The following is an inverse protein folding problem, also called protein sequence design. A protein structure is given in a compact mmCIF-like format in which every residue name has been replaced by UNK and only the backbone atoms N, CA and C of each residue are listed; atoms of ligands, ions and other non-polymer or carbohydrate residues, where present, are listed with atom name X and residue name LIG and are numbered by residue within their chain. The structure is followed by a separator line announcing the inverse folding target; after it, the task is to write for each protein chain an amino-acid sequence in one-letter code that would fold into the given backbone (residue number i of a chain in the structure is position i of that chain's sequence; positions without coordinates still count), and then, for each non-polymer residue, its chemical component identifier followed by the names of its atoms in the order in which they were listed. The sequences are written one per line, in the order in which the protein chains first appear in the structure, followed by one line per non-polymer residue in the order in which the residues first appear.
data_IF_004766472197
#
_entry.id   IF_004766472197
#
_cell.length_a   1.000
_cell.length_b   1.000
_cell.length_c   1.000
_cell.angle_alpha   90.00
_cell.angle_beta   90.00
_cell.angle_gamma   90.00
#
_symmetry.space_group_name_H-M   'P 1'
#
loop_
_entity.id
_entity.type
_entity.pdbx_description
1 polymer ?
#
# COMPACT_ATOMS: atom_id res chain seq x y z
N UNK A 1 18.70 -20.31 -25.81
CA UNK A 1 17.51 -18.68 -25.60
C UNK A 1 18.65 -17.48 -25.62
N UNK A 2 20.26 -17.64 -25.94
CA UNK A 2 21.23 -16.84 -25.54
C UNK A 2 20.98 -15.71 -26.67
N UNK A 3 20.41 -15.91 -27.93
CA UNK A 3 20.85 -14.89 -29.20
C UNK A 3 19.54 -13.79 -29.23
N UNK A 4 18.42 -13.86 -28.41
CA UNK A 4 17.40 -13.10 -28.35
C UNK A 4 17.83 -11.63 -28.22
N UNK A 5 17.01 -10.50 -28.88
CA UNK A 5 17.78 -9.23 -28.62
C UNK A 5 17.13 -8.65 -27.64
N UNK A 6 17.81 -8.01 -26.98
CA UNK A 6 17.83 -7.27 -25.17
C UNK A 6 16.08 -6.65 -25.45
N UNK A 7 15.53 -5.98 -26.34
CA UNK A 7 14.42 -5.47 -26.15
C UNK A 7 13.25 -6.81 -26.43
N UNK A 8 13.55 -7.68 -27.22
CA UNK A 8 12.50 -8.68 -26.83
C UNK A 8 12.60 -9.03 -25.68
N UNK A 9 14.16 -9.73 -25.19
CA UNK A 9 14.62 -10.28 -23.56
C UNK A 9 13.84 -10.17 -22.34
N UNK A 10 13.90 -8.10 -22.26
CA UNK A 10 13.46 -7.10 -21.80
C UNK A 10 11.88 -7.12 -21.87
N UNK A 11 11.02 -7.13 -23.07
CA UNK A 11 9.59 -7.63 -22.87
C UNK A 11 9.41 -9.04 -22.50
N UNK A 12 10.03 -10.06 -22.69
CA UNK A 12 10.01 -11.29 -21.97
C UNK A 12 9.72 -10.76 -20.25
N UNK A 13 10.87 -10.36 -19.99
CA UNK A 13 10.97 -10.43 -18.53
C UNK A 13 9.69 -9.16 -17.73
N UNK A 14 9.46 -8.25 -18.91
CA UNK A 14 8.24 -7.63 -18.29
C UNK A 14 7.20 -7.84 -18.19
N UNK A 15 6.95 -9.62 -18.77
CA UNK A 15 5.59 -10.16 -18.67
C UNK A 15 5.88 -10.91 -17.38
N UNK A 16 6.33 -11.06 -17.03
CA UNK A 16 6.71 -11.97 -15.66
C UNK A 16 6.01 -10.91 -14.52
N UNK A 17 4.92 -11.46 -13.88
CA UNK A 17 4.42 -10.85 -13.17
C UNK A 17 4.82 -10.70 -11.62
N UNK A 18 5.86 -11.73 -11.12
CA UNK A 18 6.68 -12.07 -9.83
C UNK A 18 8.08 -12.17 -10.17
N UNK A 19 8.89 -11.47 -8.78
CA UNK A 19 10.27 -11.13 -9.19
C UNK A 19 10.73 -12.73 -8.75
N UNK A 20 10.61 -13.49 -8.35
CA UNK A 20 11.20 -14.84 -8.52
C UNK A 20 10.89 -16.11 -9.79
N UNK A 21 10.22 -15.53 -10.51
CA UNK A 21 10.10 -16.00 -11.93
C UNK A 21 11.15 -15.39 -13.07
N UNK A 22 11.51 -13.59 -12.07
CA UNK A 22 12.70 -13.02 -13.25
C UNK A 22 13.64 -13.67 -12.82
N UNK A 23 14.18 -13.64 -11.33
CA UNK A 23 15.17 -14.32 -11.09
C UNK A 23 15.67 -15.44 -11.65
N UNK A 24 14.66 -16.90 -11.54
CA UNK A 24 14.65 -17.87 -12.22
C UNK A 24 15.07 -17.64 -13.83
N UNK A 25 14.61 -17.00 -14.45
CA UNK A 25 14.99 -16.33 -15.54
C UNK A 25 16.87 -15.64 -16.14
N UNK A 26 17.02 -14.97 -15.39
CA UNK A 26 17.90 -14.49 -15.04
C UNK A 26 19.24 -15.68 -14.86
N UNK A 27 18.97 -16.52 -13.69
CA UNK A 27 19.94 -17.62 -13.82
C UNK A 27 20.13 -18.52 -14.83
N UNK A 28 18.82 -18.61 -15.43
CA UNK A 28 18.92 -19.71 -16.54
C UNK A 28 19.48 -19.29 -18.04
N UNK A 29 19.71 -17.86 -18.09
CA UNK A 29 20.10 -17.10 -19.28
C UNK A 29 20.73 -16.15 -19.11
N UNK A 30 22.29 -16.02 -19.96
CA UNK A 30 22.89 -14.69 -19.58
C UNK A 30 22.01 -13.47 -20.23
N UNK A 31 21.72 -13.45 -21.31
CA UNK A 31 20.52 -12.67 -22.11
C UNK A 31 19.88 -12.00 -20.99
N UNK A 32 18.86 -12.91 -20.20
CA UNK A 32 17.97 -12.22 -19.71
C UNK A 32 18.58 -11.30 -18.07
N UNK A 33 19.64 -11.94 -18.06
CA UNK A 33 20.67 -11.23 -17.04
C UNK A 33 21.24 -10.35 -17.06
N UNK A 34 21.39 -9.91 -18.59
CA UNK A 34 21.89 -9.02 -18.91
C UNK A 34 20.93 -7.63 -19.36
N UNK A 35 19.95 -8.06 -19.78
CA UNK A 35 18.55 -7.05 -19.76
C UNK A 35 17.91 -6.65 -18.60
N UNK A 36 18.12 -7.23 -17.49
CA UNK A 36 17.66 -7.10 -16.27
C UNK A 36 17.39 -5.65 -15.77
N UNK A 37 18.51 -4.95 -15.79
CA UNK A 37 18.79 -3.20 -15.77
C UNK A 37 17.60 -2.70 -16.34
N UNK A 38 17.61 -2.85 -17.81
CA UNK A 38 16.51 -2.19 -17.96
C UNK A 38 14.68 -2.54 -17.14
N UNK A 39 14.78 -3.29 -16.27
CA UNK A 39 13.37 -3.66 -15.87
C UNK A 39 12.59 -2.90 -15.17
N UNK A 40 11.44 -2.16 -15.61
CA UNK A 40 10.88 -1.11 -15.34
C UNK A 40 9.91 -1.28 -13.92
N UNK A 41 10.08 -2.60 -13.43
CA UNK A 41 8.87 -2.39 -12.21
C UNK A 41 9.29 -3.94 -11.14
N UNK A 42 9.34 -3.84 -9.98
CA UNK A 42 9.57 -5.19 -9.33
C UNK A 42 8.24 -5.47 -8.80
N UNK A 43 7.94 -6.93 -8.41
CA UNK A 43 7.11 -7.36 -7.39
C UNK A 43 7.55 -8.32 -6.81
N UNK A 44 7.78 -7.98 -5.60
CA UNK A 44 8.17 -9.17 -4.55
C UNK A 44 6.79 -9.40 -3.76
N UNK A 45 6.41 -10.05 -3.66
CA UNK A 45 5.33 -10.25 -2.86
C UNK A 45 5.83 -11.54 -1.93
N UNK A 46 6.53 -12.01 -0.81
CA UNK A 46 6.55 -12.77 0.37
C UNK A 46 5.39 -13.88 0.50
N UNK A 47 5.13 -14.93 0.45
CA UNK A 47 4.08 -15.87 1.12
C UNK A 47 4.78 -15.83 2.37
N UNK A 48 3.73 -15.87 3.44
CA UNK A 48 4.07 -15.65 4.82
C UNK A 48 4.35 -17.22 5.29
N UNK A 49 3.66 -18.62 4.51
CA UNK A 49 3.99 -19.70 5.08
C UNK A 49 5.56 -19.72 4.86
N UNK A 50 6.27 -19.36 3.80
CA UNK A 50 7.65 -19.38 4.11
C UNK A 50 8.24 -18.96 5.37
N UNK A 51 7.73 -17.66 5.50
CA UNK A 51 8.48 -17.02 6.26
C UNK A 51 7.95 -17.78 7.92
N UNK A 52 6.70 -18.29 8.25
CA UNK A 52 7.00 -19.42 9.06
C UNK A 52 7.40 -20.09 9.20
N UNK A 53 7.33 -21.00 8.23
CA UNK A 53 8.43 -22.27 8.29
C UNK A 53 9.91 -22.17 8.58
N UNK A 54 10.81 -20.96 7.76
CA UNK A 54 11.81 -20.62 8.32
C UNK A 54 12.34 -20.75 9.40
N UNK A 55 11.20 -19.96 10.33
CA UNK A 55 11.36 -20.03 12.06
C UNK A 55 11.17 -20.85 12.56
N UNK A 56 10.37 -22.06 12.43
CA UNK A 56 10.12 -23.01 13.07
C UNK A 56 11.18 -23.84 12.85
N UNK A 57 12.06 -23.68 11.76
CA UNK A 57 13.11 -24.69 11.31
C UNK A 57 14.51 -24.05 12.34
N UNK A 58 14.32 -22.99 12.38
CA UNK A 58 15.08 -21.78 13.09
C UNK A 58 15.01 -22.41 14.88
N UNK A 59 14.24 -22.59 15.57
CA UNK A 59 13.60 -22.82 16.60
C UNK A 59 14.02 -24.72 17.21
N UNK A 60 13.78 -25.41 15.85
CA UNK A 60 14.20 -26.65 16.38
C UNK A 60 15.26 -27.17 16.33
N UNK A 61 16.67 -26.46 15.05
CA UNK A 61 17.81 -27.09 15.45
C UNK A 61 18.65 -26.10 15.98
N UNK A 62 19.49 -27.31 16.78
CA UNK A 62 20.67 -26.48 17.75
C UNK A 62 22.03 -26.12 16.89
N UNK A 63 21.88 -26.62 15.70
CA UNK A 63 23.62 -26.38 14.97
C UNK A 63 23.28 -26.43 13.57
N UNK A 64 23.04 -25.56 12.99
CA UNK A 64 23.31 -24.79 10.95
C UNK A 64 23.14 -23.78 10.97
N UNK A 65 23.65 -22.78 11.30
CA UNK A 65 22.98 -21.43 10.47
C UNK A 65 22.34 -21.48 8.93
N UNK A 66 21.21 -21.46 8.91
CA UNK A 66 21.17 -21.22 7.98
C UNK A 66 20.61 -19.98 7.25
N UNK A 67 20.97 -19.82 6.23
CA UNK A 67 20.88 -18.41 6.06
C UNK A 67 19.14 -18.56 5.33
N UNK A 68 18.33 -17.54 6.22
CA UNK A 68 17.23 -17.10 5.40
C UNK A 68 17.11 -16.24 5.11
N UNK A 69 16.64 -15.93 3.94
CA UNK A 69 16.63 -14.37 2.83
C UNK A 69 15.96 -13.50 3.66
N UNK A 70 16.57 -12.60 3.57
CA UNK A 70 16.11 -11.40 4.29
C UNK A 70 15.04 -10.68 3.06
N UNK A 71 13.65 -10.36 3.58
CA UNK A 71 13.09 -9.99 1.85
C UNK A 71 13.57 -8.08 1.72
N UNK A 72 13.69 -7.83 3.52
CA UNK A 72 14.29 -6.29 2.72
C UNK A 72 15.80 -6.28 1.99
N UNK A 73 16.62 -7.15 2.19
CA UNK A 73 18.02 -7.39 1.89
C UNK A 73 18.19 -8.22 0.22
N UNK A 74 16.61 -8.61 -0.12
CA UNK A 74 16.74 -9.10 -1.56
C UNK A 74 16.28 -8.40 -1.97
N UNK A 75 15.14 -7.50 -1.36
CA UNK A 75 14.60 -6.00 -2.21
C UNK A 75 15.69 -5.23 -2.38
N UNK A 76 16.60 -4.87 -1.85
CA UNK A 76 17.74 -3.62 -1.78
C UNK A 76 18.76 -4.60 -3.00
N UNK A 77 18.97 -5.70 -3.30
CA UNK A 77 19.35 -6.30 -3.99
C UNK A 77 18.87 -6.16 -4.89
N UNK A 78 17.57 -6.36 -5.64
CA UNK A 78 17.13 -6.27 -7.08
C UNK A 78 17.08 -4.59 -7.06
N UNK A 79 16.48 -3.92 -6.66
CA UNK A 79 16.59 -2.40 -6.60
C UNK A 79 17.90 -1.52 -6.93
N UNK A 80 18.89 -1.97 -6.28
CA UNK A 80 20.67 -1.37 -6.87
C UNK A 80 20.73 -1.89 -8.12
N UNK A 81 20.22 -2.83 -8.80
CA UNK A 81 20.51 -2.73 -9.98
C UNK A 81 19.88 -2.80 -11.03
N UNK A 82 18.95 -1.67 -10.83
CA UNK A 82 17.87 -1.01 -11.75
C UNK A 82 17.91 0.24 -11.70
N UNK A 83 18.18 1.17 -12.96
CA UNK A 83 18.10 2.58 -13.11
C UNK A 83 16.63 3.18 -13.63
N UNK A 84 15.92 2.58 -13.65
CA UNK A 84 14.60 3.61 -14.19
C UNK A 84 13.27 3.02 -13.89
N UNK A 85 12.82 2.67 -12.25
CA UNK A 85 12.12 1.65 -11.51
C UNK A 85 10.57 2.63 -11.84
N UNK A 86 10.05 2.58 -12.54
CA UNK A 86 8.55 3.34 -12.83
C UNK A 86 7.13 2.36 -11.84
N UNK A 87 7.58 0.98 -11.57
CA UNK A 87 6.29 0.51 -10.24
C UNK A 87 7.29 -0.30 -9.48
N UNK A 88 6.46 -0.23 -8.36
CA UNK A 88 7.25 -1.09 -7.05
C UNK A 88 6.20 -1.67 -6.54
N UNK A 89 6.22 -3.11 -6.14
CA UNK A 89 5.48 -3.59 -5.06
C UNK A 89 6.27 -4.98 -4.23
N UNK A 90 6.14 -4.24 -2.79
CA UNK A 90 6.76 -5.56 -2.13
C UNK A 90 6.15 -5.79 -0.93
N UNK A 91 5.79 -6.82 -0.44
CA UNK A 91 5.15 -6.68 0.78
C UNK A 91 5.08 -8.32 1.37
N UNK A 92 3.86 -8.66 2.17
CA UNK A 92 3.44 -10.13 2.70
C UNK A 92 1.89 -10.12 1.24
N UNK A 93 2.16 -11.80 1.23
CA UNK A 93 1.00 -12.37 1.17
C UNK A 93 -0.49 -12.20 1.81
N UNK A 94 -1.43 -11.66 1.90
CA UNK A 94 -2.56 -11.67 3.03
C UNK A 94 -2.86 -13.44 2.95
N UNK A 95 -2.50 -13.43 4.55
CA UNK A 95 -2.44 -14.84 4.85
C UNK A 95 -3.94 -15.04 5.65
N UNK A 96 -4.17 -16.23 5.13
CA UNK A 96 -6.01 -16.74 6.10
C UNK A 96 -6.23 -15.69 7.10
N UNK A 97 -7.26 -15.71 7.14
CA UNK A 97 -8.20 -14.78 8.61
C UNK A 97 -7.59 -15.44 9.73
N UNK A 98 -7.35 -16.79 9.69
CA UNK A 98 -7.03 -18.04 10.69
C UNK A 98 -5.57 -17.44 11.63
N UNK A 99 -4.56 -16.98 10.72
CA UNK A 99 -3.27 -16.78 11.24
C UNK A 99 -3.09 -15.14 11.69
N UNK A 100 -4.11 -14.38 10.83
CA UNK A 100 -4.23 -13.16 11.59
C UNK A 100 -4.60 -12.87 13.16
N UNK A 101 -5.52 -14.06 13.59
CA UNK A 101 -5.92 -14.03 14.94
C UNK A 101 -4.99 -15.30 16.02
N UNK A 102 -4.09 -16.14 15.18
CA UNK A 102 -3.25 -16.41 16.44
C UNK A 102 -2.32 -15.19 17.09
N UNK A 103 -2.31 -15.72 18.22
CA UNK A 103 -1.61 -14.68 19.20
C UNK A 103 0.04 -14.81 19.12
N UNK A 104 0.19 -14.95 17.60
CA UNK A 104 1.89 -15.08 17.64
C UNK A 104 2.86 -13.38 17.69
N UNK A 105 3.02 -13.87 18.63
CA UNK A 105 3.90 -12.46 19.34
C UNK A 105 5.13 -12.76 18.12
N UNK A 106 5.46 -11.87 17.11
CA UNK A 106 6.53 -11.52 16.42
C UNK A 106 7.28 -10.09 16.54
N UNK A 107 8.14 -10.38 17.39
CA UNK A 107 9.72 -9.37 17.71
C UNK A 107 10.56 -8.98 16.50
N UNK A 108 10.20 -9.87 15.23
CA UNK A 108 11.10 -9.62 13.78
C UNK A 108 10.93 -8.07 13.41
N UNK A 109 11.76 -7.74 12.52
CA UNK A 109 11.71 -6.78 11.64
C UNK A 109 11.80 -6.66 10.13
N UNK A 110 12.06 -7.77 9.75
CA UNK A 110 12.21 -8.25 8.07
C UNK A 110 10.99 -8.12 7.02
N UNK A 111 9.57 -7.59 7.89
CA UNK A 111 8.44 -7.80 6.95
C UNK A 111 7.79 -6.94 7.51
N UNK A 112 8.77 -5.95 8.30
CA UNK A 112 8.28 -4.11 8.65
C UNK A 112 8.85 -3.40 7.26
N UNK A 113 7.96 -3.37 5.97
CA UNK A 113 8.53 -2.99 4.76
C UNK A 113 8.12 -1.38 4.78
N UNK A 114 7.52 -0.87 5.76
CA UNK A 114 7.01 0.10 6.19
C UNK A 114 8.26 1.11 7.12
N UNK A 115 9.03 0.64 7.48
CA UNK A 115 10.16 1.09 8.50
C UNK A 115 10.83 1.96 7.62
N UNK A 116 11.30 3.23 8.57
CA UNK A 116 11.57 4.21 7.95
C UNK A 116 13.26 4.20 7.53
N UNK A 117 13.73 3.26 8.03
CA UNK A 117 15.07 2.87 7.88
C UNK A 117 15.59 2.40 6.63
N UNK A 118 14.75 1.46 6.35
CA UNK A 118 14.88 0.23 5.36
C UNK A 118 13.87 1.36 3.84
N UNK A 119 12.84 2.41 3.96
CA UNK A 119 12.44 2.95 3.12
C UNK A 119 13.48 4.74 2.48
N UNK A 120 14.03 4.83 3.73
CA UNK A 120 15.50 6.18 3.47
C UNK A 120 16.49 5.30 2.86
N UNK A 121 17.25 3.68 2.66
CA UNK A 121 18.18 3.49 2.01
C UNK A 121 18.07 3.16 0.61
N UNK A 122 16.61 3.13 -0.22
CA UNK A 122 16.20 3.17 -1.71
C UNK A 122 15.33 3.99 -2.03
N UNK A 123 14.54 4.49 -1.24
CA UNK A 123 13.33 5.31 -2.17
C UNK A 123 13.99 6.75 -2.86
N UNK A 124 14.67 7.30 -2.35
CA UNK A 124 15.45 8.71 -3.27
C UNK A 124 15.91 8.02 -3.92
N UNK A 125 16.65 6.83 -4.64
CA UNK A 125 17.69 6.79 -5.59
C UNK A 125 16.30 6.51 -7.10
N UNK A 126 14.69 5.88 -6.72
CA UNK A 126 14.13 5.20 -7.74
C UNK A 126 12.97 6.71 -7.57
N UNK A 127 12.69 7.56 -6.76
CA UNK A 127 11.46 8.19 -6.76
C UNK A 127 11.41 9.03 -7.64
N UNK A 128 12.58 9.66 -8.82
CA UNK A 128 12.38 10.52 -9.46
C UNK A 128 11.29 9.94 -11.05
N UNK A 129 11.44 8.60 -11.41
CA UNK A 129 10.62 7.72 -12.46
C UNK A 129 9.68 6.88 -11.80
N UNK A 130 9.29 6.73 -10.67
CA UNK A 130 8.50 5.78 -9.77
C UNK A 130 6.91 6.62 -10.00
N UNK A 131 6.15 5.97 -10.91
CA UNK A 131 4.90 6.08 -10.65
C UNK A 131 4.05 5.21 -10.04
N UNK A 132 3.81 4.12 -9.28
CA UNK A 132 3.33 3.29 -8.65
C UNK A 132 4.14 2.35 -7.74
N UNK A 133 3.69 2.90 -6.28
CA UNK A 133 4.03 2.41 -4.93
C UNK A 133 2.81 1.39 -4.01
N UNK A 134 3.65 0.10 -3.82
CA UNK A 134 3.02 -0.86 -2.94
C UNK A 134 3.39 -1.43 -1.68
N UNK A 135 3.59 -0.48 -0.54
CA UNK A 135 3.72 -1.23 0.61
C UNK A 135 2.70 -1.98 0.85
N UNK A 136 3.43 -3.21 1.72
CA UNK A 136 2.41 -4.21 2.48
C UNK A 136 3.24 -5.07 3.31
N UNK A 137 3.06 -4.74 4.92
CA UNK A 137 3.52 -5.14 5.65
C UNK A 137 2.70 -6.57 6.76
N UNK A 138 3.52 -7.24 7.65
CA UNK A 138 3.12 -8.13 8.16
C UNK A 138 2.61 -7.65 9.81
N UNK A 139 1.25 -7.03 9.22
CA UNK A 139 0.47 -6.95 10.81
C UNK A 139 1.08 -7.10 12.04
N UNK A 140 1.58 -8.12 12.45
CA UNK A 140 2.01 -8.83 13.98
C UNK A 140 3.17 -8.02 13.92
N UNK A 141 4.48 -7.37 12.76
CA UNK A 141 5.35 -6.66 12.88
C UNK A 141 5.25 -4.75 12.77
N UNK A 142 3.92 -4.53 12.44
CA UNK A 142 3.83 -3.20 11.83
C UNK A 142 2.72 -2.45 13.07
N UNK A 143 1.90 -3.24 13.83
CA UNK A 143 0.78 -2.66 14.50
C UNK A 143 1.09 -2.38 15.44
N UNK A 144 2.39 -2.72 16.51
CA UNK A 144 3.21 -1.85 17.45
C UNK A 144 3.87 -0.29 17.09
N UNK A 145 4.43 -0.39 15.87
CA UNK A 145 5.13 0.41 15.58
C UNK A 145 5.13 1.59 14.00
N UNK A 146 4.68 3.12 14.95
CA UNK A 146 3.99 3.95 14.29
C UNK A 146 5.29 4.44 12.87
N UNK A 147 4.86 4.02 11.92
CA UNK A 147 6.11 4.58 10.78
C UNK A 147 5.24 6.19 9.93
N UNK A 148 6.40 7.18 10.08
CA UNK A 148 6.46 8.26 9.27
C UNK A 148 6.62 8.41 7.63
N UNK A 149 5.90 6.36 6.90
CA UNK A 149 6.82 6.29 5.90
C UNK A 149 5.74 7.37 4.87
N UNK A 150 4.49 8.01 5.19
CA UNK A 150 3.81 8.79 4.10
C UNK A 150 4.34 10.34 3.77
N UNK A 151 5.28 10.80 5.28
CA UNK A 151 6.00 11.85 4.98
C UNK A 151 7.15 11.85 4.18
N UNK A 152 7.80 10.67 4.25
CA UNK A 152 8.76 10.08 3.52
C UNK A 152 8.54 9.90 2.04
N UNK A 153 7.64 9.67 1.76
CA UNK A 153 6.91 9.48 0.35
C UNK A 153 6.73 10.62 -0.32
N UNK A 154 6.03 11.20 0.43
CA UNK A 154 5.32 12.64 -0.04
C UNK A 154 6.50 13.36 -0.19
N UNK A 155 7.86 13.27 0.79
CA UNK A 155 8.90 14.16 0.03
C UNK A 155 9.48 14.01 -1.20
N UNK A 156 9.54 12.33 -1.63
CA UNK A 156 10.48 12.21 -2.36
C UNK A 156 9.81 12.13 -3.56
N UNK A 157 8.57 11.69 -3.42
CA UNK A 157 7.75 10.67 -4.84
C UNK A 157 7.06 11.88 -5.58
N UNK A 158 7.48 12.78 -6.09
CA UNK A 158 6.54 14.03 -6.56
C UNK A 158 5.53 13.86 -7.97
N UNK A 159 6.32 12.59 -8.40
CA UNK A 159 5.60 12.14 -9.56
C UNK A 159 4.82 11.00 -9.41
N UNK A 160 4.45 10.25 -8.51
CA UNK A 160 4.09 9.24 -8.21
C UNK A 160 2.11 9.36 -8.35
N UNK A 161 1.63 8.44 -9.25
CA UNK A 161 0.39 8.39 -9.36
C UNK A 161 -0.35 7.68 -8.66
N UNK A 162 -0.24 6.18 -8.26
CA UNK A 162 -0.58 5.51 -7.86
C UNK A 162 0.50 4.83 -6.42
N UNK A 163 -0.45 5.13 -5.16
CA UNK A 163 -0.34 4.52 -4.04
C UNK A 163 -0.92 3.55 -3.18
N UNK A 164 -0.42 2.33 -3.03
CA UNK A 164 -0.99 1.76 -2.02
C UNK A 164 -0.30 1.18 -0.78
N UNK A 165 -1.25 0.98 0.25
CA UNK A 165 -0.11 1.03 1.72
C UNK A 165 -1.34 0.29 2.48
N UNK A 166 -0.67 -0.99 2.80
CA UNK A 166 -1.45 -2.16 3.53
C UNK A 166 -0.69 -2.57 4.97
N UNK A 167 -1.78 -2.98 5.66
CA UNK A 167 -1.01 -3.68 6.99
C UNK A 167 -0.55 -2.60 8.02
N UNK A 168 -0.88 -1.67 8.41
CA UNK A 168 0.38 -0.73 8.86
C UNK A 168 -0.24 0.27 10.04
N UNK A 169 0.84 0.47 10.88
CA UNK A 169 0.35 1.80 11.50
C UNK A 169 1.31 2.89 11.47
N UNK A 170 0.37 4.14 10.41
CA UNK A 170 0.61 5.27 9.60
C UNK A 170 0.84 6.64 10.42
N UNK A 171 1.48 7.58 10.41
CA UNK A 171 1.19 8.79 10.82
C UNK A 171 0.74 9.42 9.98
N UNK A 172 0.14 10.40 9.63
CA UNK A 172 -0.50 11.01 8.64
C UNK A 172 0.09 12.83 8.96
N UNK A 173 1.01 13.19 9.82
CA UNK A 173 1.78 14.20 9.78
C UNK A 173 2.54 14.65 8.99
N UNK A 174 3.05 15.18 8.39
CA UNK A 174 4.05 16.47 7.82
C UNK A 174 4.25 16.28 6.80
N UNK A 175 3.47 15.61 5.99
CA UNK A 175 2.89 15.59 4.61
C UNK A 175 3.19 16.75 3.44
N UNK A 176 4.04 16.33 2.40
CA UNK A 176 3.86 17.53 1.34
C UNK A 176 2.46 16.64 0.68
N UNK A 177 2.06 18.01 -0.33
CA UNK A 177 1.68 17.68 -1.39
C UNK A 177 1.40 17.28 -2.63
N UNK A 178 1.20 15.96 -3.08
CA UNK A 178 1.62 15.10 -3.69
C UNK A 178 0.84 15.34 -4.93
N UNK A 179 1.06 16.33 -6.29
CA UNK A 179 -0.01 16.84 -7.34
C UNK A 179 -0.47 15.78 -8.26
N UNK A 180 0.60 14.68 -8.61
CA UNK A 180 0.13 13.87 -9.39
C UNK A 180 -0.31 12.28 -9.21
N UNK A 181 -0.66 12.38 -7.58
CA UNK A 181 -1.53 11.11 -6.93
C UNK A 181 -2.61 11.11 -7.60
N UNK A 182 -3.26 9.98 -8.26
CA UNK A 182 -5.05 10.28 -8.51
C UNK A 182 -5.48 8.60 -7.96
N UNK A 183 -4.50 8.08 -6.92
CA UNK A 183 -5.34 7.06 -6.94
C UNK A 183 -4.21 6.66 -5.66
N UNK A 184 -4.88 6.26 -4.67
CA UNK A 184 -4.83 6.43 -3.37
C UNK A 184 -5.91 4.84 -2.56
N UNK A 185 -4.94 3.83 -2.37
CA UNK A 185 -5.64 2.81 -1.29
C UNK A 185 -4.87 2.84 0.07
N UNK A 186 -5.45 2.84 1.14
CA UNK A 186 -5.32 2.29 2.48
C UNK A 186 -5.98 1.15 3.12
N UNK A 187 -5.36 0.12 3.30
CA UNK A 187 -5.77 -1.20 3.25
C UNK A 187 -5.58 -1.33 5.19
N UNK A 188 -6.28 -2.24 5.76
CA UNK A 188 -5.94 -2.39 7.26
C UNK A 188 -4.69 -1.25 7.99
N UNK A 189 -5.16 -0.36 7.52
CA UNK A 189 -4.22 0.63 8.58
C UNK A 189 -4.90 1.46 9.65
N UNK A 190 -3.54 1.58 10.51
CA UNK A 190 -4.26 2.24 11.65
C UNK A 190 -3.80 3.75 11.17
N UNK A 191 -4.44 5.11 11.70
CA UNK A 191 -3.79 6.35 10.82
C UNK A 191 -4.56 7.28 12.27
N UNK A 192 -3.31 7.86 12.49
CA UNK A 192 -3.14 9.29 13.34
C UNK A 192 -4.02 10.60 13.13
N UNK A 193 -3.72 10.71 11.87
CA UNK A 193 -4.79 11.58 11.38
C UNK A 193 -6.20 11.61 11.90
N UNK A 194 -6.58 11.98 12.76
CA UNK A 194 -7.87 11.26 13.63
C UNK A 194 -8.90 12.47 12.23
N UNK A 195 -8.80 13.14 11.85
CA UNK A 195 -10.20 13.78 10.94
C UNK A 195 -9.88 14.20 9.55
N UNK A 196 -8.58 13.09 8.99
CA UNK A 196 -8.16 13.35 7.59
C UNK A 196 -7.55 14.73 7.13
N UNK A 197 -7.52 15.58 8.11
CA UNK A 197 -7.40 17.00 7.66
C UNK A 197 -5.64 17.23 7.07
N UNK A 198 -4.58 16.83 6.95
CA UNK A 198 -3.66 16.66 6.60
C UNK A 198 -3.90 15.87 5.32
N UNK A 199 -4.50 14.32 5.34
CA UNK A 199 -4.75 14.05 3.99
C UNK A 199 -5.44 14.63 2.78
N UNK A 200 -6.82 15.45 3.31
CA UNK A 200 -7.31 16.39 2.18
C UNK A 200 -6.20 16.82 1.19
N UNK A 201 -5.44 17.89 2.46
CA UNK A 201 -4.42 18.66 1.75
C UNK A 201 -3.25 18.23 1.03
N UNK A 202 -2.83 16.97 1.43
CA UNK A 202 -1.94 16.27 0.49
C UNK A 202 -2.04 15.68 -0.93
N UNK A 203 -3.44 15.63 -1.26
CA UNK A 203 -3.90 14.90 -2.52
C UNK A 203 -4.49 15.56 -3.28
N UNK A 204 -3.96 16.95 -3.67
CA UNK A 204 -5.38 17.81 -4.42
C UNK A 204 -5.71 17.46 -5.63
N UNK A 205 -5.21 16.14 -6.31
CA UNK A 205 -5.86 15.66 -7.65
C UNK A 205 -6.47 14.47 -7.57
N UNK A 206 -6.48 13.81 -6.14
CA UNK A 206 -7.31 12.28 -6.32
C UNK A 206 -8.17 12.49 -6.98
N UNK A 207 -8.00 11.07 -7.62
CA UNK A 207 -9.70 10.55 -8.30
C UNK A 207 -9.98 9.46 -7.54
N UNK A 208 -9.41 8.53 -7.28
CA UNK A 208 -9.76 6.97 -6.26
C UNK A 208 -9.06 7.50 -5.05
N UNK A 209 -9.68 6.92 -4.46
CA UNK A 209 -9.86 7.08 -2.96
C UNK A 209 -10.61 5.33 -2.15
N UNK A 210 -9.39 4.33 -1.63
CA UNK A 210 -9.48 3.39 -1.48
C UNK A 210 -9.38 3.77 0.01
N UNK A 211 -10.08 3.21 1.58
CA UNK A 211 -10.06 3.52 2.55
C UNK A 211 -10.79 1.90 3.07
N UNK A 212 -9.45 1.16 3.43
CA UNK A 212 -10.62 -0.20 3.67
C UNK A 212 -9.94 -0.97 4.74
N UNK A 213 -10.70 -1.12 6.07
CA UNK A 213 -10.58 -1.14 7.40
C UNK A 213 -9.26 0.03 7.93
N UNK A 214 -9.63 1.34 7.69
CA UNK A 214 -8.65 2.09 8.42
C UNK A 214 -9.66 2.75 9.43
N UNK A 215 -8.82 2.72 10.78
CA UNK A 215 -9.01 2.81 12.16
C UNK A 215 -8.38 3.77 12.52
N UNK A 216 -8.47 4.58 13.79
CA UNK A 216 -8.40 5.40 14.65
C UNK A 216 -8.81 7.00 14.36
N UNK A 217 -9.81 7.02 13.67
CA UNK A 217 -10.41 7.84 12.80
C UNK A 217 -11.61 8.22 13.84
N UNK A 218 -11.93 9.90 14.01
CA UNK A 218 -13.11 10.50 15.65
C UNK A 218 -14.11 10.84 14.72
N UNK A 219 -13.61 12.34 13.86
CA UNK A 219 -14.43 12.76 12.91
C UNK A 219 -13.98 13.02 11.70
N UNK A 220 -14.01 11.52 10.86
CA UNK A 220 -13.29 11.77 9.42
C UNK A 220 -14.10 12.80 8.58
N UNK A 221 -13.64 13.58 7.90
CA UNK A 221 -14.01 14.35 6.75
C UNK A 221 -13.26 14.18 5.30
N UNK A 222 -13.89 13.67 4.56
CA UNK A 222 -13.36 13.72 3.10
C UNK A 222 -13.60 14.76 2.22
N UNK A 223 -12.80 15.85 1.95
CA UNK A 223 -13.00 16.97 1.08
C UNK A 223 -12.28 17.26 0.02
N UNK A 224 -12.57 16.03 -1.29
CA UNK A 224 -11.43 16.20 -2.00
C UNK A 224 -12.44 16.72 -3.50
N UNK A 225 -11.95 17.50 -4.18
CA UNK A 225 -12.62 18.18 -5.00
C UNK A 225 -12.83 17.42 -6.50
N UNK A 226 -11.71 16.68 -6.56
CA UNK A 226 -11.25 15.91 -7.94
C UNK A 226 -11.75 14.50 -7.68
N UNK A 227 -12.05 14.00 -6.51
CA UNK A 227 -12.53 12.63 -6.34
C UNK A 227 -13.49 12.06 -6.92
N UNK A 228 -13.49 11.00 -7.67
CA UNK A 228 -14.47 10.40 -8.78
C UNK A 228 -15.26 9.17 -8.47
N UNK A 229 -14.09 8.54 -7.87
CA UNK A 229 -14.25 7.14 -6.90
C UNK A 229 -13.86 6.89 -5.39
N UNK A 230 -15.00 6.94 -4.29
CA UNK A 230 -14.33 6.29 -3.37
C UNK A 230 -14.98 5.12 -2.65
N UNK A 231 -14.26 4.38 -2.28
CA UNK A 231 -14.77 2.96 -2.05
C UNK A 231 -14.22 3.32 -0.09
N UNK A 232 -14.98 3.24 0.66
CA UNK A 232 -14.64 3.27 2.40
C UNK A 232 -15.45 2.08 3.02
N UNK A 233 -14.67 1.09 4.06
CA UNK A 233 -14.99 0.18 4.94
C UNK A 233 -14.46 1.22 6.16
N UNK A 234 -15.58 1.00 6.88
CA UNK A 234 -15.49 1.46 8.02
C UNK A 234 -16.14 0.49 9.32
N UNK A 235 -14.70 0.12 9.98
CA UNK A 235 -14.84 -1.28 10.86
C UNK A 235 -14.88 -0.45 12.55
N UNK A 236 -14.58 0.90 12.81
CA UNK A 236 -14.70 1.38 13.91
C UNK A 236 -16.01 1.83 14.08
N UNK A 237 -16.20 2.43 15.13
CA UNK A 237 -17.77 3.37 15.52
C UNK A 237 -17.48 5.39 15.40
N UNK A 238 -17.27 5.87 14.74
CA UNK A 238 -17.07 6.92 14.33
C UNK A 238 -17.73 7.58 14.91
N UNK A 239 -18.02 9.05 15.56
CA UNK A 239 -18.72 9.91 15.96
C UNK A 239 -19.41 10.70 14.55
N UNK A 240 -19.04 10.48 13.64
CA UNK A 240 -19.49 11.46 12.56
C UNK A 240 -18.73 11.19 11.44
N UNK A 241 -19.08 10.97 10.43
CA UNK A 241 -18.40 11.14 8.72
C UNK A 241 -19.05 11.98 7.66
N UNK A 242 -18.15 12.55 7.60
CA UNK A 242 -18.31 14.09 6.52
C UNK A 242 -18.24 13.68 5.19
N UNK A 243 -18.74 13.84 3.86
CA UNK A 243 -18.12 13.34 2.59
C UNK A 243 -18.87 14.66 2.05
N UNK A 244 -17.57 15.34 1.53
CA UNK A 244 -17.90 16.66 0.58
C UNK A 244 -17.39 16.80 -0.71
N UNK A 245 -17.69 15.92 -1.77
CA UNK A 245 -16.90 15.88 -2.91
C UNK A 245 -17.91 16.33 -4.04
N UNK A 246 -17.61 17.33 -4.62
CA UNK A 246 -18.41 17.74 -5.84
C UNK A 246 -18.72 16.77 -7.05
N UNK A 247 -17.03 16.28 -7.40
CA UNK A 247 -17.32 15.80 -8.55
C UNK A 247 -17.01 13.89 -8.71
N UNK A 248 -17.32 13.53 -7.43
CA UNK A 248 -17.96 12.09 -7.17
C UNK A 248 -18.98 11.68 -8.00
N UNK A 249 -18.46 10.41 -8.61
CA UNK A 249 -19.36 9.33 -9.66
C UNK A 249 -19.75 8.21 -8.19
N UNK A 250 -19.13 7.74 -7.98
CA UNK A 250 -19.24 6.23 -7.16
C UNK A 250 -19.04 6.61 -6.03
N UNK A 251 -19.57 6.59 -4.84
CA UNK A 251 -19.46 5.95 -3.62
C UNK A 251 -19.95 4.39 -2.97
N UNK A 252 -18.78 3.94 -2.29
CA UNK A 252 -18.98 2.82 -1.48
C UNK A 252 -18.67 3.10 -0.22
N UNK A 253 -19.62 3.19 0.66
CA UNK A 253 -19.63 2.96 2.25
C UNK A 253 -19.83 1.98 2.80
N UNK A 254 -19.79 1.23 3.52
CA UNK A 254 -20.06 0.33 4.36
C UNK A 254 -19.15 0.83 5.59
N UNK A 255 -20.16 1.12 6.88
CA UNK A 255 -19.84 1.25 7.80
C UNK A 255 -20.87 0.87 9.52
N UNK A 256 -19.67 0.44 10.00
CA UNK A 256 -20.93 0.31 11.59
C UNK A 256 -21.33 1.14 12.66
N UNK A 257 -22.14 1.53 12.59
CA UNK A 257 -22.49 2.51 13.92
C UNK A 257 -22.08 3.85 13.89
N UNK A 258 -22.36 4.70 12.97
CA UNK A 258 -21.68 5.84 12.86
C UNK A 258 -22.65 6.62 13.57
N UNK A 259 -22.09 7.28 14.77
CA UNK A 259 -23.43 8.34 14.99
C UNK A 259 -24.23 9.65 14.19
N UNK A 260 -23.81 10.03 13.21
CA UNK A 260 -24.13 10.52 12.27
C UNK A 260 -23.14 10.65 11.07
N UNK A 261 -24.22 10.61 9.82
CA UNK A 261 -23.70 10.67 8.35
C UNK A 261 -24.09 11.64 7.42
N UNK A 262 -23.20 12.71 6.74
CA UNK A 262 -23.30 13.84 6.17
C UNK A 262 -22.89 13.16 4.77
N UNK A 263 -23.22 13.25 3.89
CA UNK A 263 -22.52 13.09 2.28
C UNK A 263 -23.45 14.44 1.53
N UNK A 264 -22.70 15.30 0.66
CA UNK A 264 -22.34 16.34 0.09
C UNK A 264 -21.87 16.17 -1.41
N UNK A 265 -22.46 15.43 -2.47
CA UNK A 265 -21.99 14.80 -3.74
C UNK A 265 -22.71 15.20 -4.83
N UNK A 266 -23.33 16.14 -5.23
CA UNK A 266 -23.95 16.72 -6.21
C UNK A 266 -24.03 15.48 -7.98
N UNK A 267 -22.99 15.07 -8.03
CA UNK A 267 -22.82 14.51 -8.82
C UNK A 267 -22.55 12.52 -9.23
N UNK A 268 -22.66 12.59 -7.94
CA UNK A 268 -22.38 10.91 -7.77
C UNK A 268 -24.29 10.36 -8.10
N UNK A 269 -24.15 9.60 -8.58
CA UNK A 269 -25.71 8.40 -9.35
C UNK A 269 -24.84 7.32 -9.36
N UNK A 270 -23.79 6.74 -8.56
CA UNK A 270 -23.74 5.39 -8.47
C UNK A 270 -23.25 4.82 -6.66
N UNK A 271 -24.30 5.27 -5.77
CA UNK A 271 -24.63 5.36 -4.55
C UNK A 271 -24.58 3.87 -4.03
N UNK A 272 -23.69 3.19 -3.27
CA UNK A 272 -24.17 1.84 -2.57
C UNK A 272 -23.64 2.27 -1.33
N UNK A 273 -24.81 2.26 0.11
CA UNK A 273 -24.11 2.25 0.98
C UNK A 273 -24.93 1.16 1.82
N UNK A 274 -23.93 1.13 2.90
CA UNK A 274 -24.48 -0.35 3.90
C UNK A 274 -24.01 0.14 5.01
N UNK A 275 -24.67 0.70 5.96
CA UNK A 275 -24.84 1.24 7.27
C UNK A 275 -25.41 0.06 8.21
N UNK A 276 -24.68 0.16 9.55
CA UNK A 276 -25.81 -0.90 10.39
C UNK A 276 -25.58 0.42 11.83
N UNK A 277 -27.04 0.32 12.32
CA UNK A 277 -27.53 1.10 13.69
C UNK A 277 -26.75 2.60 13.37
N UNK A 278 -27.41 3.25 12.59
CA UNK A 278 -27.60 4.98 11.96
C UNK A 278 -28.84 5.52 13.00
N UNK A 279 -27.75 6.68 13.81
CA UNK A 279 -29.07 7.38 14.69
C UNK A 279 -29.24 8.39 13.97
N UNK A 280 -28.25 9.51 12.74
CA UNK A 280 -28.37 10.32 11.94
C UNK A 280 -28.42 10.59 10.52
N UNK A 281 -28.81 10.98 9.79
CA UNK A 281 -28.79 10.61 8.33
C UNK A 281 -29.02 12.09 7.70
N UNK A 282 -28.24 12.41 6.61
CA UNK A 282 -28.21 14.09 5.99
C UNK A 282 -27.39 13.73 5.25
N UNK A 283 -28.38 13.67 3.72
CA UNK A 283 -27.84 13.46 2.52
C UNK A 283 -28.51 15.29 1.71
N UNK A 284 -27.24 15.91 1.30
CA UNK A 284 -27.59 17.08 0.53
C UNK A 284 -27.13 16.82 -1.04
N UNK A 285 -27.74 17.49 -2.13
CA UNK A 285 -27.79 17.09 -3.81
C UNK A 285 -27.38 15.91 -3.78
N UNK A 286 -28.26 14.73 -3.90
CA UNK A 286 -27.75 13.47 -5.08
C UNK A 286 -28.32 13.61 -6.55
N UNK A 287 -28.35 13.74 -7.62
CA UNK A 287 -28.72 13.18 -8.54
C UNK A 287 -28.85 11.78 -8.62
N UNK A 288 -30.28 11.15 -8.16
CA UNK A 288 -30.10 9.73 -8.44
C UNK A 288 -31.38 9.64 -9.39
#
# INVERSE_FOLDING_TARGET
MDNLPDSLALEILSRLDDSASVACCRMASNTFNSAFPGLKFINLQWQLKWYLESRSRVSSSSSSSRFTPSLKRVFLNLVSNLSALESVRIGVENPPLDVMNADVEDDGDDLHITDEGFVKEWLPRVSEALKLLSLSDFWVQSSRRRSEVLSLISAHCQNLIELELKNAWLSGQNMNAMPMLTSLTLELIRLDDKNLTEFNTSFPNLQVLNLIDVRGLKMPMIHLLNLKTCHWIVTDSPSYICIITPNLITLRLECRSPAALYIEAPLCYNLHLAVDHLNAFAVKNLRI
#
